data_IF_849384235506
#
_entry.id   IF_849384235506
#
_cell.length_a   1.000
_cell.length_b   1.000
_cell.length_c   1.000
_cell.angle_alpha   90.00
_cell.angle_beta   90.00
_cell.angle_gamma   90.00
#
_symmetry.space_group_name_H-M   'P 1'
#
loop_
_entity.id
_entity.type
_entity.pdbx_description
1 polymer ?
#
# COMPACT_ATOMS: atom_id res chain seq x y z
N UNK A 1 24.59 -24.29 1.78
CA UNK A 1 25.10 -24.61 2.89
C UNK A 1 25.34 -26.12 3.02
N UNK A 2 24.37 -26.34 3.63
CA UNK A 2 24.12 -27.86 4.60
C UNK A 2 24.71 -28.65 3.98
N UNK A 3 24.54 -28.94 2.64
CA UNK A 3 25.61 -30.45 1.81
C UNK A 3 26.90 -29.93 1.97
N UNK A 4 27.47 -28.83 1.73
CA UNK A 4 29.00 -28.78 2.11
C UNK A 4 29.45 -28.94 3.53
N UNK A 5 28.34 -28.89 4.56
CA UNK A 5 29.00 -29.35 6.10
C UNK A 5 28.69 -30.80 6.41
N UNK A 6 27.84 -31.63 5.30
CA UNK A 6 27.68 -32.96 5.76
C UNK A 6 28.58 -33.82 4.78
N UNK A 7 29.27 -33.17 3.76
CA UNK A 7 30.49 -33.92 3.17
C UNK A 7 31.71 -33.52 4.28
N UNK A 8 31.69 -32.63 4.99
CA UNK A 8 32.95 -32.45 5.61
C UNK A 8 33.25 -33.61 6.98
N UNK A 9 31.73 -33.26 7.59
CA UNK A 9 31.18 -34.54 8.75
C UNK A 9 31.81 -35.85 7.84
N UNK A 10 31.12 -36.13 6.93
CA UNK A 10 31.13 -37.72 5.91
C UNK A 10 32.43 -38.06 5.79
N UNK A 11 33.45 -37.34 5.45
CA UNK A 11 34.82 -37.23 5.12
C UNK A 11 35.66 -37.03 6.52
N UNK A 12 35.22 -36.37 7.42
CA UNK A 12 36.02 -36.79 8.48
C UNK A 12 35.84 -38.13 9.14
N UNK A 13 34.48 -38.65 9.27
CA UNK A 13 34.07 -39.67 9.81
C UNK A 13 34.70 -40.94 9.28
N UNK A 14 35.03 -40.66 7.49
CA UNK A 14 35.93 -41.65 6.77
C UNK A 14 37.43 -41.60 7.34
N UNK A 15 37.62 -40.76 8.44
CA UNK A 15 39.58 -41.10 8.55
C UNK A 15 40.61 -40.29 7.88
N UNK A 16 39.38 -39.03 6.87
CA UNK A 16 40.16 -38.28 6.03
C UNK A 16 40.59 -37.02 6.74
N UNK A 17 42.22 -36.57 6.77
CA UNK A 17 42.82 -35.43 7.42
C UNK A 17 42.14 -33.90 6.85
N UNK A 18 42.35 -33.08 7.87
CA UNK A 18 41.49 -31.61 7.51
C UNK A 18 42.05 -31.19 6.39
N UNK A 19 43.15 -31.24 5.98
CA UNK A 19 43.96 -30.28 5.05
C UNK A 19 43.28 -31.27 3.25
N UNK A 20 42.79 -32.42 3.71
CA UNK A 20 42.58 -33.21 2.72
C UNK A 20 41.04 -32.59 2.50
N UNK A 21 40.52 -32.59 3.61
CA UNK A 21 38.89 -32.20 3.51
C UNK A 21 38.61 -31.01 2.97
N UNK A 22 39.48 -30.00 3.24
CA UNK A 22 39.96 -28.60 3.02
C UNK A 22 39.43 -28.17 1.49
N UNK A 23 40.80 -29.46 1.23
CA UNK A 23 40.78 -28.99 -0.56
C UNK A 23 39.47 -29.72 -1.37
N UNK A 24 39.35 -30.76 -0.85
CA UNK A 24 37.96 -31.22 -1.36
C UNK A 24 36.79 -30.22 -1.46
N UNK A 25 35.94 -29.52 -0.19
CA UNK A 25 35.31 -28.72 -0.28
C UNK A 25 35.74 -27.08 -0.34
N UNK A 26 36.66 -26.95 -0.78
CA UNK A 26 36.75 -25.50 -1.17
C UNK A 26 36.65 -24.55 -0.20
N UNK A 27 37.28 -25.16 0.80
CA UNK A 27 37.09 -24.33 1.98
C UNK A 27 38.62 -24.03 3.08
N UNK A 28 38.82 -23.18 3.70
CA UNK A 28 39.66 -23.29 4.53
C UNK A 28 39.32 -23.99 5.95
N UNK A 29 40.92 -24.80 6.36
CA UNK A 29 40.82 -25.50 7.32
C UNK A 29 40.03 -25.28 8.57
N UNK A 30 40.52 -23.92 8.83
CA UNK A 30 39.80 -23.40 10.38
C UNK A 30 38.62 -23.83 9.95
N UNK A 31 37.66 -23.49 9.06
CA UNK A 31 36.18 -23.65 8.65
C UNK A 31 36.08 -24.85 8.70
N UNK A 32 36.51 -25.78 8.56
CA UNK A 32 36.94 -27.44 8.47
C UNK A 32 37.09 -27.80 9.70
N UNK A 33 37.69 -27.56 10.64
CA UNK A 33 37.64 -27.61 12.32
C UNK A 33 36.81 -27.34 12.78
N UNK A 34 35.76 -25.83 12.41
CA UNK A 34 34.95 -25.43 13.03
C UNK A 34 33.41 -26.17 13.04
N UNK A 35 33.67 -26.78 11.67
CA UNK A 35 32.33 -27.56 11.85
C UNK A 35 32.49 -28.61 11.97
N UNK A 36 33.36 -29.70 12.18
CA UNK A 36 33.62 -30.92 13.01
C UNK A 36 33.67 -30.67 14.02
N UNK A 37 34.04 -29.72 15.11
CA UNK A 37 33.70 -28.84 16.29
C UNK A 37 32.37 -28.89 16.68
N UNK A 38 32.02 -27.93 15.94
CA UNK A 38 30.40 -28.13 16.52
C UNK A 38 29.60 -28.79 15.95
N UNK A 39 29.98 -30.13 15.14
CA UNK A 39 28.74 -31.47 14.83
C UNK A 39 29.43 -31.85 16.04
N UNK A 40 30.65 -32.01 16.51
CA UNK A 40 30.93 -33.01 17.80
C UNK A 40 30.23 -32.42 19.12
N UNK A 41 29.77 -31.39 19.19
CA UNK A 41 29.27 -30.70 20.33
C UNK A 41 27.62 -30.64 20.08
N UNK A 42 26.96 -30.38 18.78
CA UNK A 42 25.62 -30.29 18.59
C UNK A 42 24.78 -31.30 18.12
N UNK A 43 25.85 -32.00 17.45
CA UNK A 43 25.24 -33.18 16.14
C UNK A 43 24.85 -32.73 15.32
N UNK A 44 23.66 -33.42 14.90
CA UNK A 44 23.08 -32.97 13.30
C UNK A 44 22.20 -31.29 13.49
N UNK A 45 21.67 -31.13 13.98
CA UNK A 45 21.60 -29.40 14.34
C UNK A 45 22.65 -28.12 13.78
N UNK A 46 23.85 -29.26 14.00
CA UNK A 46 25.45 -27.69 13.55
C UNK A 46 24.82 -28.01 11.79
N UNK A 47 24.49 -29.25 10.92
CA UNK A 47 24.74 -29.16 9.64
C UNK A 47 24.04 -27.90 9.15
N UNK A 48 22.82 -27.42 9.96
CA UNK A 48 21.73 -26.18 9.51
C UNK A 48 22.53 -24.75 9.61
N UNK A 49 22.22 -24.03 8.37
CA UNK A 49 23.22 -22.50 8.75
C UNK A 49 22.57 -21.59 9.95
N UNK A 50 22.96 -21.65 11.11
CA UNK A 50 22.27 -20.42 11.77
C UNK A 50 22.46 -19.22 11.06
N UNK A 51 21.83 -18.65 10.26
CA UNK A 51 21.81 -17.19 9.91
C UNK A 51 21.46 -16.31 11.39
N UNK A 52 22.65 -15.91 11.21
CA UNK A 52 22.54 -14.87 12.78
C UNK A 52 21.30 -13.94 12.38
N UNK A 53 20.26 -13.73 12.85
CA UNK A 53 18.93 -12.31 12.53
C UNK A 53 19.56 -11.47 12.27
N UNK A 54 19.35 -10.93 10.94
CA UNK A 54 19.74 -9.85 10.56
C UNK A 54 19.29 -8.77 11.47
N UNK A 55 19.64 -7.03 11.70
CA UNK A 55 19.38 -6.12 12.62
C UNK A 55 18.13 -6.02 12.80
N UNK A 56 18.12 -5.91 14.25
CA UNK A 56 16.32 -6.30 15.09
C UNK A 56 15.93 -5.08 14.05
N UNK A 57 13.91 -5.21 14.28
CA UNK A 57 13.36 -4.24 13.39
C UNK A 57 13.13 -3.40 14.92
N UNK A 58 13.37 -1.70 14.64
CA UNK A 58 13.07 -0.64 14.75
C UNK A 58 11.84 -0.01 15.10
N UNK A 59 10.91 -0.93 14.62
CA UNK A 59 9.86 -0.17 13.77
C UNK A 59 8.64 -1.69 14.19
N UNK A 60 8.08 -1.00 15.71
CA UNK A 60 6.97 -1.90 16.16
C UNK A 60 5.75 -2.07 15.26
N UNK A 61 5.15 -3.31 15.51
CA UNK A 61 3.88 -3.97 14.61
C UNK A 61 2.67 -2.33 14.95
N UNK A 62 2.42 -1.63 16.46
CA UNK A 62 2.03 -0.80 16.60
C UNK A 62 2.31 0.23 15.89
N UNK A 63 3.43 1.05 15.74
CA UNK A 63 3.99 1.84 15.13
C UNK A 63 3.86 1.80 13.62
N UNK A 64 3.99 0.66 12.81
CA UNK A 64 3.26 0.58 11.36
C UNK A 64 1.48 0.85 11.47
N UNK A 65 0.85 0.49 12.38
CA UNK A 65 -0.39 0.80 12.46
C UNK A 65 -0.60 2.45 12.42
N UNK A 66 0.06 2.69 13.52
CA UNK A 66 -0.09 4.32 13.85
C UNK A 66 0.23 5.29 12.75
N UNK A 67 1.47 5.03 11.68
CA UNK A 67 1.42 5.18 10.75
C UNK A 67 0.60 5.30 9.61
N UNK A 68 -0.24 3.94 9.45
CA UNK A 68 -0.92 4.03 8.28
C UNK A 68 -2.28 4.79 9.16
N UNK A 69 -3.16 4.89 10.09
CA UNK A 69 -3.73 5.41 10.51
C UNK A 69 -3.75 7.09 10.42
N UNK A 70 -2.34 7.36 10.61
CA UNK A 70 -1.54 9.22 10.50
C UNK A 70 -1.84 9.20 8.71
N UNK A 71 -1.81 8.41 8.13
CA UNK A 71 -1.17 8.88 6.73
C UNK A 71 -3.01 8.84 6.17
N UNK A 72 -3.75 8.06 6.58
CA UNK A 72 -5.13 8.13 5.88
C UNK A 72 -5.67 9.13 6.18
N UNK A 73 -5.15 10.05 7.82
CA UNK A 73 -5.97 11.30 8.09
C UNK A 73 -5.96 12.51 7.33
N UNK A 74 -6.78 13.25 6.94
CA UNK A 74 -6.12 14.73 6.44
C UNK A 74 -5.45 14.90 7.32
N UNK A 75 -4.20 16.02 7.02
CA UNK A 75 -3.49 16.68 8.01
C UNK A 75 -4.25 18.04 8.23
N UNK A 76 -5.55 18.65 7.67
CA UNK A 76 -6.41 19.29 8.13
C UNK A 76 -7.45 19.09 9.79
N UNK A 77 -7.26 17.84 9.77
CA UNK A 77 -8.55 17.30 10.93
C UNK A 77 -7.41 17.06 11.86
N UNK A 78 -5.93 16.95 11.95
CA UNK A 78 -4.81 17.29 12.66
C UNK A 78 -4.09 18.48 12.53
N UNK A 79 -4.87 19.45 12.43
CA UNK A 79 -4.89 20.68 12.50
C UNK A 79 -3.41 21.59 12.19
N UNK A 80 -3.16 20.71 11.17
CA UNK A 80 -1.73 21.08 10.26
C UNK A 80 -2.32 21.99 8.64
N UNK A 81 -1.53 23.53 9.30
CA UNK A 81 -2.05 24.35 7.26
C UNK A 81 -1.53 24.15 6.47
N UNK A 82 -1.50 22.87 6.06
CA UNK A 82 -1.46 21.49 4.56
C UNK A 82 -2.78 20.75 4.65
N UNK A 83 -3.18 20.83 3.25
CA UNK A 83 -4.46 20.07 2.75
C UNK A 83 -4.14 18.53 2.46
N UNK A 84 -2.62 18.02 2.21
CA UNK A 84 -1.93 16.45 1.80
C UNK A 84 -1.00 16.65 2.47
N UNK A 85 -0.35 15.16 2.70
CA UNK A 85 0.77 14.38 3.24
C UNK A 85 1.63 14.13 2.13
N UNK A 86 3.12 15.16 2.62
CA UNK A 86 4.40 14.63 1.68
C UNK A 86 4.87 13.41 2.14
N UNK A 87 5.70 12.77 2.17
CA UNK A 87 6.21 11.37 3.06
C UNK A 87 7.44 12.45 4.06
N UNK A 88 7.67 13.39 3.53
CA UNK A 88 8.74 14.08 4.42
C UNK A 88 7.70 14.83 5.63
N UNK A 89 6.76 15.35 5.09
CA UNK A 89 6.05 16.26 6.02
C UNK A 89 4.88 15.35 6.94
N UNK A 90 5.08 13.93 6.85
CA UNK A 90 4.53 12.60 7.71
C UNK A 90 5.64 11.76 8.64
N UNK A 91 7.06 12.01 7.84
CA UNK A 91 7.42 11.73 8.48
C UNK A 91 8.54 12.77 9.91
N UNK A 92 8.19 13.91 9.62
CA UNK A 92 8.55 15.09 10.39
C UNK A 92 7.44 15.37 11.68
N UNK A 93 6.07 15.07 10.82
CA UNK A 93 5.00 14.85 12.11
C UNK A 93 5.18 13.35 13.04
N UNK A 94 5.21 12.53 12.39
CA UNK A 94 5.73 11.36 13.25
C UNK A 94 6.77 11.44 14.37
N UNK A 95 7.64 12.10 13.67
CA UNK A 95 9.03 12.40 14.92
C UNK A 95 8.62 13.69 15.55
N UNK A 96 7.39 14.49 15.11
CA UNK A 96 7.00 15.65 16.24
C UNK A 96 6.46 15.47 17.19
N UNK A 97 5.38 14.07 17.12
CA UNK A 97 4.23 13.50 17.71
C UNK A 97 4.77 13.34 19.38
N UNK A 98 4.56 14.11 20.33
CA UNK A 98 4.31 14.05 21.76
C UNK A 98 4.12 12.82 22.21
N UNK A 99 3.01 12.39 21.79
CA UNK A 99 2.00 10.76 22.18
C UNK A 99 3.05 9.84 21.82
N UNK A 100 3.73 9.49 20.53
CA UNK A 100 4.78 8.37 20.22
C UNK A 100 5.55 8.86 19.17
N UNK A 101 6.58 9.13 19.81
CA UNK A 101 8.06 9.59 18.66
C UNK A 101 8.41 8.45 17.66
N UNK A 102 8.17 8.42 16.65
CA UNK A 102 8.41 7.15 15.47
C UNK A 102 9.27 7.72 14.76
N UNK A 103 10.68 7.30 14.55
CA UNK A 103 11.81 7.42 13.86
C UNK A 103 12.00 6.58 12.49
N UNK A 104 11.54 7.34 11.26
CA UNK A 104 11.39 6.40 10.13
C UNK A 104 11.82 6.69 9.08
N UNK A 105 12.97 6.50 8.54
CA UNK A 105 13.66 6.83 7.20
C UNK A 105 12.56 6.94 5.79
N UNK A 106 12.71 8.12 5.32
CA UNK A 106 12.14 8.04 3.89
C UNK A 106 11.36 7.08 2.90
N UNK A 107 12.25 5.99 2.77
CA UNK A 107 11.94 5.00 1.93
C UNK A 107 11.43 4.04 2.27
N UNK A 108 11.61 3.69 3.91
CA UNK A 108 10.93 2.94 5.15
C UNK A 108 9.77 3.15 5.07
N UNK A 109 9.34 4.62 5.26
CA UNK A 109 8.12 4.89 5.05
C UNK A 109 6.90 4.63 3.86
N UNK A 110 7.84 4.62 2.85
CA UNK A 110 7.75 4.43 1.25
C UNK A 110 7.25 2.88 1.09
N UNK A 111 8.06 2.18 1.50
CA UNK A 111 7.97 0.63 1.43
C UNK A 111 6.58 0.29 2.38
N UNK A 112 6.72 0.85 3.81
CA UNK A 112 5.37 1.00 4.73
C UNK A 112 4.23 0.93 3.85
N UNK A 113 4.00 1.93 3.49
CA UNK A 113 2.95 2.56 2.88
C UNK A 113 2.37 1.43 1.72
N UNK A 114 3.72 1.21 0.84
CA UNK A 114 3.25 0.29 0.02
C UNK A 114 2.47 -1.16 -0.03
N UNK A 115 3.13 -1.89 1.13
CA UNK A 115 3.18 -2.75 1.71
C UNK A 115 1.27 -3.15 2.41
N UNK A 116 0.93 -1.78 3.28
CA UNK A 116 -0.26 -1.14 3.86
C UNK A 116 -1.13 -0.88 2.21
N UNK A 117 -0.65 -1.02 0.89
CA UNK A 117 -1.83 -1.20 -0.52
C UNK A 117 -1.97 0.46 -0.13
N UNK A 118 -1.62 1.38 0.27
CA UNK A 118 -1.32 2.89 0.77
C UNK A 118 -1.08 3.56 -0.52
N UNK A 119 -1.89 4.28 -1.15
CA UNK A 119 -1.11 4.78 -2.66
C UNK A 119 -2.03 6.19 -2.63
N UNK A 120 -0.58 6.96 -3.07
CA UNK A 120 -1.32 8.69 -3.34
C UNK A 120 -2.03 8.63 -4.37
N UNK A 121 -3.43 8.84 -4.31
CA UNK A 121 -4.57 9.16 -5.11
C UNK A 121 -4.39 10.20 -5.39
N UNK A 122 -5.75 10.65 -6.63
CA UNK A 122 -6.40 11.75 -7.05
C UNK A 122 -8.13 11.54 -6.45
N UNK A 123 -8.84 12.36 -5.34
CA UNK A 123 -9.66 12.29 -4.53
C UNK A 123 -10.69 13.08 -5.98
N UNK A 124 -11.34 11.88 -6.45
CA UNK A 124 -12.81 12.08 -7.13
C UNK A 124 -14.08 12.91 -6.38
N UNK A 125 -14.19 14.39 -6.74
CA UNK A 125 -15.37 15.19 -6.21
C UNK A 125 -16.11 15.17 -6.98
N UNK A 126 -17.45 14.50 -5.96
CA UNK A 126 -18.58 14.57 -6.36
C UNK A 126 -19.42 15.80 -5.78
N UNK A 127 -20.40 16.57 -6.46
CA UNK A 127 -21.55 17.48 -5.62
C UNK A 127 -22.23 17.12 -4.97
N UNK A 128 -21.88 17.06 -3.83
CA UNK A 128 -23.22 16.45 -2.91
C UNK A 128 -24.45 17.92 -3.02
N UNK A 129 -25.69 17.24 -3.00
CA UNK A 129 -26.61 18.79 -2.89
C UNK A 129 -26.79 18.33 -0.75
N UNK A 130 -27.04 19.63 -0.66
CA UNK A 130 -27.47 19.87 0.37
C UNK A 130 -29.00 19.87 0.71
N UNK A 131 -29.83 19.28 -0.10
CA UNK A 131 -31.39 19.36 -0.26
C UNK A 131 -31.43 18.30 0.49
N UNK A 132 -32.47 18.69 1.95
CA UNK A 132 -33.18 17.41 2.74
C UNK A 132 -34.03 16.82 1.88
N UNK A 133 -34.69 16.94 0.35
CA UNK A 133 -35.09 16.30 -0.27
C UNK A 133 -34.63 15.45 -1.64
N UNK A 134 -33.44 15.34 -1.36
CA UNK A 134 -32.50 14.99 -2.44
C UNK A 134 -32.82 13.52 -3.19
N UNK A 135 -33.49 12.94 -1.80
CA UNK A 135 -33.77 11.67 -1.95
C UNK A 135 -34.85 10.86 -3.11
N UNK A 136 -35.93 11.57 -2.37
CA UNK A 136 -37.21 11.82 -3.12
C UNK A 136 -37.45 12.27 -4.44
N UNK A 137 -36.30 12.97 -4.30
CA UNK A 137 -36.48 13.92 -6.24
C UNK A 137 -35.51 13.08 -6.91
N UNK A 138 -34.84 12.26 -6.30
CA UNK A 138 -33.61 11.53 -7.39
C UNK A 138 -34.43 10.36 -7.68
N UNK A 139 -34.85 9.79 -6.78
CA UNK A 139 -35.96 8.27 -7.21
C UNK A 139 -37.34 9.03 -8.21
N UNK A 140 -37.97 10.02 -7.96
CA UNK A 140 -38.75 10.93 -8.81
C UNK A 140 -38.57 10.57 -10.32
N UNK A 141 -37.17 11.57 -10.35
CA UNK A 141 -36.28 11.51 -11.48
C UNK A 141 -35.99 10.21 -12.43
N UNK A 142 -35.34 9.31 -11.69
CA UNK A 142 -35.09 8.08 -12.29
C UNK A 142 -36.49 7.20 -12.27
N UNK A 143 -37.75 7.20 -11.58
CA UNK A 143 -39.19 6.75 -12.26
C UNK A 143 -39.14 7.00 -13.47
N UNK A 144 -39.11 8.99 -13.63
CA UNK A 144 -39.60 9.36 -14.45
C UNK A 144 -38.85 9.14 -16.04
N UNK A 145 -37.58 8.74 -16.04
CA UNK A 145 -36.80 8.61 -16.86
C UNK A 145 -37.24 6.90 -17.28
N UNK A 146 -36.89 6.34 -16.40
CA UNK A 146 -37.33 4.60 -16.90
C UNK A 146 -38.49 4.71 -17.72
N UNK A 147 -39.63 5.13 -16.78
CA UNK A 147 -41.10 4.97 -17.16
C UNK A 147 -41.31 5.46 -18.49
N UNK A 148 -40.87 6.68 -18.49
CA UNK A 148 -41.43 7.66 -19.91
C UNK A 148 -40.56 8.58 -20.71
N UNK A 149 -39.28 7.66 -21.31
CA UNK A 149 -38.29 8.01 -21.20
C UNK A 149 -38.44 8.80 -22.95
N UNK A 150 -39.54 8.61 -23.74
CA UNK A 150 -39.60 9.29 -24.58
C UNK A 150 -40.52 10.94 -24.51
N UNK A 151 -40.69 11.18 -23.45
CA UNK A 151 -41.39 12.65 -22.88
C UNK A 151 -40.76 13.24 -21.97
N UNK A 152 -39.34 12.73 -21.61
CA UNK A 152 -38.36 13.54 -20.71
C UNK A 152 -37.68 14.38 -21.72
N UNK A 153 -37.57 15.83 -21.29
CA UNK A 153 -36.64 16.89 -21.33
C UNK A 153 -35.82 17.16 -20.64
N UNK A 154 -34.12 17.43 -20.44
CA UNK A 154 -33.66 17.88 -19.50
C UNK A 154 -32.87 19.08 -19.66
N UNK A 155 -33.40 20.31 -19.40
CA UNK A 155 -32.36 21.76 -20.01
C UNK A 155 -31.94 21.75 -18.57
N UNK A 156 -30.11 22.46 -18.59
CA UNK A 156 -29.00 22.17 -18.17
C UNK A 156 -29.26 23.95 -18.40
N UNK A 157 -28.97 24.83 -17.86
CA UNK A 157 -28.37 26.18 -18.36
C UNK A 157 -26.76 26.24 -18.04
N UNK A 158 -26.23 25.62 -18.63
CA UNK A 158 -24.81 25.83 -18.67
C UNK A 158 -24.18 26.59 -19.50
N UNK A 159 -24.01 27.98 -19.04
CA UNK A 159 -23.32 29.14 -19.36
C UNK A 159 -21.99 28.59 -20.02
N UNK A 160 -21.16 29.57 -20.96
CA UNK A 160 -19.84 29.41 -21.42
C UNK A 160 -19.07 28.97 -20.51
N UNK A 161 -19.13 28.65 -18.88
CA UNK A 161 -18.60 27.97 -18.00
C UNK A 161 -17.95 27.00 -17.43
N UNK A 162 -17.45 26.06 -18.23
CA UNK A 162 -16.51 25.05 -18.35
C UNK A 162 -16.32 24.51 -16.57
N UNK A 163 -16.91 24.23 -15.88
CA UNK A 163 -16.21 23.77 -15.00
C UNK A 163 -15.31 22.55 -14.73
N UNK A 164 -14.14 23.08 -14.18
CA UNK A 164 -13.24 22.28 -14.18
C UNK A 164 -12.78 21.79 -12.60
N UNK A 165 -13.18 20.53 -12.40
CA UNK A 165 -13.19 20.09 -10.75
C UNK A 165 -11.46 19.98 -10.86
N UNK A 166 -11.44 20.70 -9.98
CA UNK A 166 -10.02 20.87 -9.09
C UNK A 166 -10.26 19.46 -8.29
N UNK A 167 -10.00 18.41 -8.58
CA UNK A 167 -9.85 17.31 -7.60
C UNK A 167 -8.28 17.39 -6.58
N UNK A 168 -9.11 17.10 -5.50
CA UNK A 168 -7.50 17.06 -4.10
C UNK A 168 -6.79 15.67 -4.64
N UNK A 169 -5.58 15.49 -3.65
CA UNK A 169 -4.86 14.36 -3.56
C UNK A 169 -4.61 14.27 -2.15
N UNK A 170 -4.56 12.65 -2.39
CA UNK A 170 -4.13 12.07 -0.41
C UNK A 170 -3.93 10.81 -0.90
N UNK A 171 -2.62 10.13 0.47
CA UNK A 171 -2.61 9.05 0.58
C UNK A 171 -3.88 8.17 1.00
N UNK A 172 -4.45 7.05 0.27
CA UNK A 172 -5.61 6.29 0.92
C UNK A 172 -5.07 4.73 -0.06
N UNK A 173 -6.20 3.93 1.04
CA UNK A 173 -6.49 2.34 0.77
C UNK A 173 -6.57 2.31 -0.80
N UNK A 174 -5.39 0.93 -1.13
CA UNK A 174 -5.78 0.99 -2.89
C UNK A 174 -7.43 0.29 -2.58
N UNK A 175 -7.98 0.89 -4.32
CA UNK A 175 -8.94 0.28 -4.19
C UNK A 175 -9.83 0.99 -3.58
N UNK A 176 -10.10 2.29 -2.52
CA UNK A 176 -10.80 2.76 -2.05
C UNK A 176 -11.66 3.19 -2.52
N UNK A 177 -12.99 2.66 -2.86
CA UNK A 177 -14.18 3.58 -3.00
C UNK A 177 -14.36 4.49 -2.45
N UNK A 178 -14.82 5.66 -2.74
CA UNK A 178 -15.03 6.83 -2.07
C UNK A 178 -16.19 6.44 -0.99
N UNK A 179 -16.78 6.95 0.02
CA UNK A 179 -17.79 6.79 0.59
C UNK A 179 -18.85 7.17 0.12
N UNK A 180 -19.85 6.65 -0.45
CA UNK A 180 -21.31 7.35 -1.23
C UNK A 180 -21.44 6.31 -2.55
N UNK A 181 -20.84 5.54 -2.79
CA UNK A 181 -21.25 3.74 -3.34
C UNK A 181 -21.38 3.05 -2.88
N UNK A 182 -22.57 2.91 -2.01
CA UNK A 182 -23.01 1.67 -1.40
C UNK A 182 -23.51 0.58 -3.29
N UNK A 183 -22.95 -0.39 -3.35
CA UNK A 183 -23.07 -1.43 -4.28
C UNK A 183 -24.14 -1.09 -5.06
N UNK A 184 -24.69 -0.75 -6.40
CA UNK A 184 -25.84 -1.45 -7.01
C UNK A 184 -24.91 -1.21 -8.27
N UNK A 185 -24.73 -2.95 -8.31
CA UNK A 185 -23.76 -3.33 -9.46
C UNK A 185 -25.46 -3.53 -10.99
N UNK A 186 -24.74 -2.79 -11.98
CA UNK A 186 -25.24 -2.87 -13.01
C UNK A 186 -24.55 -2.37 -13.56
N UNK A 187 -24.15 -3.16 -15.54
CA UNK A 187 -23.04 -2.70 -16.53
C UNK A 187 -24.10 -1.83 -17.18
N UNK A 188 -22.79 -1.14 -17.92
CA UNK A 188 -22.65 -0.35 -19.36
C UNK A 188 -23.93 0.61 -19.54
N UNK A 189 -23.42 2.03 -19.75
CA UNK A 189 -24.18 3.00 -20.77
C UNK A 189 -22.88 3.97 -20.81
N UNK A 190 -22.61 4.00 -22.43
CA UNK A 190 -21.52 4.91 -22.87
C UNK A 190 -22.45 6.04 -22.86
N UNK A 191 -22.85 7.27 -22.52
CA UNK A 191 -23.33 8.47 -23.02
C UNK A 191 -22.54 9.05 -23.75
N UNK A 192 -23.27 8.68 -25.76
CA UNK A 192 -22.50 9.48 -26.39
C UNK A 192 -23.19 11.18 -26.55
N UNK A 193 -22.33 12.35 -26.22
CA UNK A 193 -22.62 13.53 -26.55
C UNK A 193 -23.55 13.94 -28.09
N UNK A 194 -24.32 13.99 -28.52
CA UNK A 194 -25.03 14.32 -29.91
C UNK A 194 -24.55 15.55 -30.24
N UNK A 195 -23.80 16.31 -30.62
CA UNK A 195 -23.94 17.71 -31.23
C UNK A 195 -24.76 18.16 -31.92
N UNK A 196 -25.24 19.49 -31.39
CA UNK A 196 -26.50 20.33 -32.09
C UNK A 196 -26.30 20.23 -33.85
N UNK A 197 -27.04 19.85 -34.58
CA UNK A 197 -27.61 20.41 -36.08
C UNK A 197 -28.31 21.60 -36.03
N UNK A 198 -27.42 22.49 -36.84
CA UNK A 198 -28.13 24.15 -37.13
C UNK A 198 -29.18 23.61 -37.97
N UNK A 199 -30.52 24.41 -37.92
CA UNK A 199 -31.55 24.17 -39.00
C UNK A 199 -31.71 25.78 -39.59
N UNK A 200 -31.86 25.41 -41.02
CA UNK A 200 -31.75 26.78 -41.74
C UNK A 200 -32.86 26.74 -41.89
N UNK A 201 -33.61 28.13 -41.89
CA UNK A 201 -35.28 28.61 -42.18
C UNK A 201 -35.95 28.25 -43.29
#
# INVERSE_FOLDING_TARGET
>A
MRLRRAMVVLASAGGNTVPVIARLVQADEDSVRGVIHRFNEMGMPSLDPQWAGGRPRQISPDDEQFIVTTANTRPTALGRPFTRWSIRKLADHLAANPTRTVLVGRERLRQLLRKHEITFQRTKTWKESNDPQREAKLSRIEHVTTHFPQRVFAFDEFGPLTIRPQAGSGWQPKNCLAPGLMETSKPGRRFSYAGTEEVPR
#
